data_IF_109983101585
#
_entry.id   IF_109983101585
#
_cell.length_a   1.000
_cell.length_b   1.000
_cell.length_c   1.000
_cell.angle_alpha   90.00
_cell.angle_beta   90.00
_cell.angle_gamma   90.00
#
_symmetry.space_group_name_H-M   'P 1'
#
loop_
_entity.id
_entity.type
_entity.pdbx_description
1 polymer ?
#
# COMPACT_ATOMS: atom_id res chain seq x y z
N UNK A 1 44.32 -17.57 13.11
CA UNK A 1 43.26 -16.77 12.96
C UNK A 1 41.96 -17.37 13.85
N UNK A 2 41.66 -16.80 14.62
CA UNK A 2 40.61 -15.39 15.47
C UNK A 2 39.65 -15.81 14.97
N UNK A 3 38.97 -15.43 16.41
CA UNK A 3 38.04 -15.06 16.58
C UNK A 3 36.46 -15.55 16.12
N UNK A 4 34.97 -15.85 16.62
CA UNK A 4 34.95 -15.11 18.14
C UNK A 4 33.87 -16.20 19.14
N UNK A 5 34.32 -15.78 20.57
CA UNK A 5 33.69 -16.42 21.47
C UNK A 5 32.04 -15.73 21.48
N UNK A 6 31.18 -16.41 22.19
CA UNK A 6 29.83 -15.84 23.05
C UNK A 6 29.20 -14.75 22.76
N UNK A 7 27.88 -14.99 23.30
CA UNK A 7 26.79 -15.05 24.43
C UNK A 7 25.84 -15.81 24.55
N UNK A 8 24.52 -16.15 24.25
CA UNK A 8 23.28 -16.01 24.87
C UNK A 8 23.17 -15.26 26.32
N UNK A 9 21.96 -14.07 25.82
CA UNK A 9 21.22 -13.56 26.92
C UNK A 9 20.04 -13.78 26.20
N UNK A 10 18.81 -14.89 27.40
CA UNK A 10 17.80 -14.07 27.18
C UNK A 10 17.08 -13.28 27.26
N UNK A 11 16.45 -12.26 26.64
CA UNK A 11 15.88 -10.75 26.85
C UNK A 11 14.64 -10.96 27.91
N UNK A 12 14.10 -10.60 29.12
CA UNK A 12 13.18 -11.02 29.91
C UNK A 12 12.93 -9.48 30.30
N UNK A 13 12.32 -8.70 29.35
CA UNK A 13 12.43 -6.97 30.26
C UNK A 13 10.50 -6.78 29.85
N UNK A 14 10.09 -6.03 31.22
CA UNK A 14 9.13 -5.91 31.86
C UNK A 14 8.21 -5.37 31.30
N UNK A 15 6.97 -6.19 30.75
CA UNK A 15 5.23 -5.47 30.55
C UNK A 15 5.29 -4.45 29.71
N UNK A 16 5.81 -4.42 28.87
CA UNK A 16 4.81 -3.62 27.80
C UNK A 16 5.08 -4.24 25.79
N UNK A 17 4.21 -5.25 25.62
CA UNK A 17 4.23 -5.36 24.23
C UNK A 17 4.05 -4.36 23.54
N UNK A 18 4.65 -3.76 22.76
CA UNK A 18 4.57 -3.03 22.10
C UNK A 18 4.28 -3.42 21.26
N UNK A 19 2.21 -3.36 20.43
CA UNK A 19 2.36 -4.04 19.43
C UNK A 19 3.44 -3.80 18.49
N UNK A 20 3.84 -4.59 17.55
CA UNK A 20 4.62 -4.79 15.82
C UNK A 20 3.24 -4.68 15.35
N UNK A 21 2.37 -3.90 15.00
CA UNK A 21 1.63 -3.56 13.98
C UNK A 21 2.54 -3.88 12.49
N UNK A 22 2.99 -5.15 12.15
CA UNK A 22 3.15 -5.32 10.88
C UNK A 22 2.35 -4.63 9.60
N UNK A 23 1.99 -3.55 9.18
CA UNK A 23 1.13 -2.69 8.45
C UNK A 23 1.48 -4.12 7.10
N UNK A 24 0.45 -3.59 5.77
CA UNK A 24 0.64 -4.39 4.42
C UNK A 24 1.38 -3.28 4.05
N UNK A 25 2.68 -3.90 3.18
CA UNK A 25 3.40 -3.56 2.43
C UNK A 25 2.49 -2.58 1.37
N UNK A 26 2.13 -1.02 0.78
CA UNK A 26 1.85 -0.70 -0.19
C UNK A 26 1.95 -1.39 -1.60
N UNK A 27 3.44 -1.64 -2.14
CA UNK A 27 3.89 -1.62 -3.09
C UNK A 27 3.71 -3.56 -3.00
N UNK A 28 3.58 -4.14 -2.23
CA UNK A 28 2.35 -6.06 -2.37
C UNK A 28 1.16 -5.49 -2.85
N UNK A 29 0.45 -4.40 -2.27
CA UNK A 29 -0.73 -4.23 -2.50
C UNK A 29 -1.16 -3.41 -4.14
N UNK A 30 -0.30 -3.03 -4.53
CA UNK A 30 -0.14 -2.41 -5.85
C UNK A 30 0.00 -3.69 -6.97
N UNK A 31 0.81 -4.65 -6.70
CA UNK A 31 0.91 -5.88 -7.60
C UNK A 31 -0.05 -6.76 -7.53
N UNK A 32 -1.14 -7.21 -6.47
CA UNK A 32 -2.33 -7.51 -6.01
C UNK A 32 -3.03 -7.07 -7.30
N UNK A 33 -2.97 -5.66 -7.20
CA UNK A 33 -4.23 -4.72 -8.00
C UNK A 33 -3.80 -4.80 -9.12
N UNK A 34 -2.16 -4.53 -10.31
CA UNK A 34 -2.30 -5.52 -11.50
C UNK A 34 -2.45 -6.79 -11.38
N UNK A 35 -2.25 -7.56 -10.85
CA UNK A 35 -2.35 -9.01 -11.04
C UNK A 35 -3.92 -9.26 -11.09
N UNK A 36 -4.88 -8.74 -10.26
CA UNK A 36 -6.25 -8.30 -10.59
C UNK A 36 -6.71 -7.50 -12.03
N UNK A 37 -6.06 -6.68 -12.23
CA UNK A 37 -6.55 -5.85 -13.46
C UNK A 37 -6.26 -6.74 -14.54
N UNK A 38 -4.68 -7.72 -15.47
CA UNK A 38 -4.53 -8.31 -15.68
C UNK A 38 -5.27 -9.31 -16.21
N UNK A 39 -5.98 -10.25 -15.35
CA UNK A 39 -6.05 -11.33 -15.34
C UNK A 39 -8.01 -11.33 -16.53
N UNK A 40 -9.23 -10.41 -16.33
CA UNK A 40 -9.78 -9.23 -17.41
C UNK A 40 -9.50 -9.03 -18.25
N UNK A 41 -8.30 -7.88 -18.34
CA UNK A 41 -7.84 -7.06 -18.62
C UNK A 41 -6.69 -7.88 -19.36
N UNK A 42 -5.89 -8.96 -19.95
CA UNK A 42 -4.90 -9.13 -20.58
C UNK A 42 -4.11 -8.35 -21.21
N UNK A 43 -4.26 -7.40 -22.03
CA UNK A 43 -3.80 -6.26 -22.82
C UNK A 43 -3.99 -4.68 -22.72
N UNK A 44 -4.32 -4.48 -21.24
CA UNK A 44 -4.85 -3.23 -20.76
C UNK A 44 -3.05 -2.56 -20.44
N UNK A 45 -3.06 -1.21 -21.28
CA UNK A 45 -2.32 -0.74 -20.60
C UNK A 45 -2.00 0.03 -19.22
N UNK A 46 -1.42 -1.03 -18.49
CA UNK A 46 -1.45 -0.49 -16.99
C UNK A 46 -0.45 0.64 -16.78
N UNK A 47 -0.16 1.48 -17.44
CA UNK A 47 0.69 2.81 -17.34
C UNK A 47 -0.37 3.63 -16.61
N UNK A 48 -1.40 4.09 -17.19
CA UNK A 48 -2.49 5.13 -16.35
C UNK A 48 -2.41 4.83 -14.69
N UNK A 49 -2.78 3.62 -14.39
CA UNK A 49 -2.62 2.66 -13.31
C UNK A 49 -1.56 3.22 -12.37
N UNK A 50 -0.19 2.86 -12.89
CA UNK A 50 1.01 3.23 -12.38
C UNK A 50 0.99 4.79 -12.25
N UNK A 51 1.10 5.34 -13.07
CA UNK A 51 0.85 7.12 -12.64
C UNK A 51 0.08 7.33 -11.99
N UNK A 52 -1.23 6.84 -11.62
CA UNK A 52 -1.86 7.04 -10.53
C UNK A 52 -1.78 6.51 -9.14
N UNK A 53 -1.18 5.05 -8.86
CA UNK A 53 -0.78 4.85 -7.94
C UNK A 53 0.67 5.91 -7.47
N UNK A 54 1.77 6.34 -8.38
CA UNK A 54 2.87 7.13 -7.60
C UNK A 54 2.06 8.66 -7.25
N UNK A 55 1.23 9.26 -7.81
CA UNK A 55 0.42 10.66 -7.43
C UNK A 55 -0.29 10.51 -6.38
N UNK A 56 -0.86 9.04 -6.26
CA UNK A 56 -1.62 9.17 -4.70
C UNK A 56 -0.66 8.85 -3.61
N UNK A 57 0.46 7.96 -3.95
CA UNK A 57 1.71 7.50 -2.66
C UNK A 57 2.44 8.96 -2.43
N UNK A 58 2.71 9.72 -3.18
CA UNK A 58 3.31 11.12 -3.20
C UNK A 58 2.45 12.11 -2.24
N UNK A 59 1.74 11.41 -2.92
CA UNK A 59 0.32 12.69 -2.44
C UNK A 59 -0.02 12.63 -0.90
N UNK A 60 0.09 11.55 -0.14
CA UNK A 60 -0.15 11.11 0.69
C UNK A 60 1.24 10.25 1.73
N UNK A 61 2.54 10.71 1.35
CA UNK A 61 3.19 9.95 1.81
C UNK A 61 3.66 10.12 3.18
N UNK A 62 3.12 11.14 3.84
CA UNK A 62 3.58 11.74 5.50
C UNK A 62 2.01 11.40 6.15
N UNK A 63 1.40 10.81 5.62
CA UNK A 63 -0.04 10.59 5.55
C UNK A 63 -0.68 9.55 6.33
N UNK A 64 -1.32 9.20 7.57
CA UNK A 64 -1.53 7.97 8.28
C UNK A 64 -3.20 7.97 9.04
N UNK A 65 -3.63 7.03 8.50
CA UNK A 65 -5.16 7.36 9.12
C UNK A 65 -4.99 6.97 10.28
N UNK A 66 -6.11 7.01 11.12
CA UNK A 66 -6.55 6.92 12.89
C UNK A 66 -6.55 5.49 13.39
N UNK A 67 -6.06 4.58 12.25
CA UNK A 67 -5.36 3.02 12.65
C UNK A 67 -4.06 2.88 12.82
N UNK A 68 -3.15 4.16 12.27
CA UNK A 68 -1.48 4.33 12.45
C UNK A 68 -1.19 4.18 11.36
N UNK A 69 -1.78 3.21 10.24
CA UNK A 69 -1.47 2.76 8.77
C UNK A 69 -1.14 3.97 8.05
N UNK A 70 -0.11 3.60 6.99
CA UNK A 70 -0.13 4.71 6.06
C UNK A 70 -1.67 4.78 4.85
N UNK A 71 -1.53 6.11 4.69
CA UNK A 71 -2.89 6.25 3.76
C UNK A 71 -3.41 5.66 2.65
N UNK A 72 -2.08 5.40 2.26
CA UNK A 72 -1.87 5.05 0.52
C UNK A 72 -2.92 3.23 0.46
N UNK A 73 -2.73 2.74 1.90
CA UNK A 73 -3.20 1.46 1.49
C UNK A 73 -5.34 1.65 1.68
N UNK A 74 -5.65 2.41 2.01
CA UNK A 74 -6.80 2.65 1.56
C UNK A 74 -7.44 3.14 0.22
N UNK A 75 -7.15 4.08 -0.50
CA UNK A 75 -7.01 4.35 -2.24
C UNK A 75 -6.98 2.41 -2.79
N UNK A 76 -5.60 1.98 -2.15
CA UNK A 76 -5.63 0.69 -2.84
C UNK A 76 -6.49 -0.55 -2.53
N UNK A 77 -6.84 -0.50 -1.69
CA UNK A 77 -8.00 -1.38 -1.00
C UNK A 77 -9.06 -0.99 -1.93
N UNK A 78 -9.74 -0.19 -2.48
CA UNK A 78 -10.59 0.56 -2.57
C UNK A 78 -10.92 -0.02 -4.36
N UNK A 79 -9.35 -0.05 -4.70
CA UNK A 79 -9.35 0.09 -5.93
C UNK A 79 -8.91 -1.26 -6.13
N UNK A 80 -8.92 -2.28 -5.61
CA UNK A 80 -8.82 -3.82 -6.07
C UNK A 80 -10.34 -4.31 -5.81
N UNK A 81 -10.87 -3.30 -4.65
CA UNK A 81 -12.76 -3.83 -4.74
C UNK A 81 -13.14 -3.70 -6.42
N UNK A 82 -12.78 -2.68 -6.52
CA UNK A 82 -13.47 -2.07 -7.97
C UNK A 82 -12.60 -2.87 -9.27
N UNK A 83 -11.55 -3.86 -8.72
CA UNK A 83 -11.10 -4.68 -10.33
C UNK A 83 -11.43 -5.98 -9.93
N UNK A 84 -11.92 -6.18 -8.63
CA UNK A 84 -12.60 -7.29 -8.18
C UNK A 84 -14.59 -7.62 -9.34
N UNK A 85 -14.50 -6.38 -9.16
CA UNK A 85 -15.66 -6.03 -9.38
C UNK A 85 -15.98 -5.85 -10.99
N UNK A 86 -14.20 -6.02 -12.09
CA UNK A 86 -13.91 -6.03 -13.11
C UNK A 86 -14.28 -4.92 -13.99
N UNK A 87 -14.48 -3.62 -13.58
CA UNK A 87 -14.56 -2.24 -14.05
C UNK A 87 -13.54 -2.01 -14.90
N UNK A 88 -13.63 -0.67 -15.70
CA UNK A 88 -12.75 -0.26 -16.47
C UNK A 88 -11.70 0.49 -15.86
N UNK A 89 -10.26 0.68 -16.20
CA UNK A 89 -9.21 1.28 -15.96
C UNK A 89 -9.01 2.56 -15.54
N UNK A 90 -10.37 3.34 -15.91
CA UNK A 90 -10.72 4.58 -15.78
C UNK A 90 -10.91 4.79 -14.47
N UNK A 91 -11.89 4.12 -13.87
CA UNK A 91 -12.41 3.71 -12.72
C UNK A 91 -12.04 3.12 -12.02
N UNK A 92 -10.86 2.29 -11.99
CA UNK A 92 -9.68 2.23 -10.85
C UNK A 92 -8.38 3.13 -10.67
N UNK A 93 -8.26 4.07 -11.95
CA UNK A 93 -7.53 5.00 -11.75
C UNK A 93 -8.36 6.01 -10.81
N UNK A 94 -9.24 6.49 -10.60
CA UNK A 94 -10.49 7.46 -10.18
C UNK A 94 -10.47 7.01 -8.51
N UNK A 95 -10.12 5.29 -8.74
CA UNK A 95 -10.58 4.78 -7.06
C UNK A 95 -9.00 4.95 -6.39
N UNK A 96 -8.06 4.87 -7.13
CA UNK A 96 -6.73 5.66 -6.80
C UNK A 96 -6.78 6.70 -6.21
N UNK A 97 -6.95 7.84 -6.68
CA UNK A 97 -7.18 9.17 -6.76
C UNK A 97 -7.98 9.88 -5.63
N UNK A 98 -9.25 9.20 -5.85
CA UNK A 98 -10.65 9.69 -5.02
C UNK A 98 -10.18 10.58 -3.72
N UNK A 99 -9.62 10.42 -2.70
CA UNK A 99 -9.22 11.00 -1.49
C UNK A 99 -7.71 12.45 -1.66
N UNK A 100 -7.15 11.92 -2.93
CA UNK A 100 -6.26 13.06 -3.60
C UNK A 100 -6.52 14.44 -3.25
N UNK A 101 -7.66 14.81 -4.11
CA UNK A 101 -7.87 16.65 -4.35
C UNK A 101 -8.61 16.54 -2.84
N UNK A 102 -9.48 15.82 -1.83
CA UNK A 102 -10.11 16.40 -0.81
C UNK A 102 -8.64 16.27 0.20
N UNK A 103 -7.99 15.24 0.88
CA UNK A 103 -7.35 15.14 1.92
C UNK A 103 -5.70 15.84 1.68
N UNK A 104 -5.15 16.09 0.49
CA UNK A 104 -3.88 16.96 0.10
C UNK A 104 -3.77 18.27 -0.65
N UNK A 105 -2.73 18.39 -0.94
CA UNK A 105 -2.58 19.93 -1.39
C UNK A 105 -2.93 19.66 -3.13
N UNK A 106 -2.90 18.79 -3.54
CA UNK A 106 -3.46 18.74 -4.90
C UNK A 106 -4.81 19.19 -5.66
N UNK A 107 -4.53 20.25 -6.33
CA UNK A 107 -5.36 20.58 -7.37
C UNK A 107 -5.25 20.08 -8.99
#
# INVERSE_FOLDING_TARGET
>A
MVMAEEKNEEIFDDGKMSEYHEFVDPDSLYQELIHRVQKYHPSDDISLIEKAYKVAAEAHKNQLRKSGEPYIIHPLNVAIILADLELDKETIVAGILHDVVEDTVMT
#
